data_IF_058842891115
#
_entry.id   IF_058842891115
#
_cell.length_a   1.000
_cell.length_b   1.000
_cell.length_c   1.000
_cell.angle_alpha   90.00
_cell.angle_beta   90.00
_cell.angle_gamma   90.00
#
_symmetry.space_group_name_H-M   'P 1'
#
loop_
_entity.id
_entity.type
_entity.pdbx_description
1 polymer ?
#
# COMPACT_ATOMS: atom_id res chain seq x y z
N UNK A 1 18.99 -50.55 20.57
CA UNK A 1 19.32 -50.01 19.74
C UNK A 1 18.80 -49.58 18.84
N UNK A 2 17.38 -50.22 18.54
CA UNK A 2 16.48 -49.54 17.18
C UNK A 2 15.95 -48.29 17.78
N UNK A 3 14.97 -48.31 18.99
CA UNK A 3 14.25 -47.31 19.86
C UNK A 3 14.87 -46.01 19.48
N UNK A 4 16.15 -46.02 20.14
CA UNK A 4 17.05 -44.86 19.95
C UNK A 4 17.82 -44.53 18.28
N UNK A 5 17.40 -44.87 17.84
CA UNK A 5 17.74 -44.60 16.31
C UNK A 5 16.53 -43.85 15.82
N UNK A 6 15.41 -44.13 16.09
CA UNK A 6 14.26 -43.71 15.77
C UNK A 6 14.07 -42.42 16.53
N UNK A 7 14.32 -42.18 17.98
CA UNK A 7 14.67 -41.29 18.35
C UNK A 7 15.03 -40.42 18.24
N UNK A 8 16.65 -40.31 17.65
CA UNK A 8 17.51 -39.71 17.40
C UNK A 8 17.33 -38.88 15.78
N UNK A 9 16.35 -39.76 14.82
CA UNK A 9 15.92 -39.23 13.42
C UNK A 9 14.79 -38.50 13.80
N UNK A 10 14.14 -38.23 14.81
CA UNK A 10 12.57 -38.02 15.10
C UNK A 10 13.41 -36.27 15.74
N UNK A 11 14.25 -36.75 16.60
CA UNK A 11 15.06 -35.14 16.70
C UNK A 11 15.53 -34.34 15.88
N UNK A 12 16.38 -35.06 14.95
CA UNK A 12 17.07 -34.32 13.97
C UNK A 12 15.78 -33.60 13.35
N UNK A 13 14.55 -34.32 12.56
CA UNK A 13 13.46 -34.09 12.03
C UNK A 13 12.80 -32.32 12.44
N UNK A 14 13.07 -32.67 13.84
CA UNK A 14 12.13 -31.84 15.13
C UNK A 14 13.04 -30.80 14.49
N UNK A 15 14.78 -30.88 14.93
CA UNK A 15 15.55 -29.67 14.98
C UNK A 15 15.58 -28.74 13.09
N UNK A 16 15.25 -29.70 12.02
CA UNK A 16 15.38 -28.65 10.95
C UNK A 16 14.01 -28.41 10.55
N UNK A 17 13.29 -28.84 11.54
CA UNK A 17 11.80 -27.76 11.23
C UNK A 17 11.85 -26.73 12.30
N UNK A 18 12.60 -26.71 12.94
CA UNK A 18 12.51 -25.46 13.95
C UNK A 18 13.57 -24.24 13.36
N UNK A 19 14.48 -24.99 12.14
CA UNK A 19 15.46 -23.78 11.95
C UNK A 19 15.00 -22.83 10.74
N UNK A 20 13.89 -22.23 10.46
CA UNK A 20 13.79 -21.52 9.52
C UNK A 20 14.86 -20.03 9.38
N UNK A 21 15.66 -19.96 8.29
CA UNK A 21 16.83 -18.50 8.07
C UNK A 21 16.35 -18.15 7.12
N UNK A 22 16.38 -16.61 7.13
CA UNK A 22 16.09 -16.12 6.04
C UNK A 22 17.08 -15.18 5.78
N UNK A 23 17.68 -15.18 4.48
CA UNK A 23 19.09 -14.07 4.30
C UNK A 23 19.27 -13.07 4.37
N UNK A 24 20.15 -12.51 4.73
CA UNK A 24 19.97 -10.53 4.60
C UNK A 24 20.10 -10.04 3.80
N UNK A 25 19.08 -8.78 3.66
CA UNK A 25 19.45 -8.26 1.87
C UNK A 25 20.42 -8.29 1.22
N UNK A 26 20.70 -8.34 -0.02
CA UNK A 26 21.68 -8.26 -0.89
C UNK A 26 22.51 -6.46 -0.52
N UNK A 27 23.43 -5.88 -1.20
CA UNK A 27 23.97 -4.73 -0.87
C UNK A 27 22.92 -3.72 -1.94
N UNK A 28 22.30 -3.87 -3.04
CA UNK A 28 21.62 -2.65 -3.36
C UNK A 28 20.42 -3.40 -3.10
N UNK A 29 19.67 -4.14 -2.22
CA UNK A 29 18.37 -3.63 -2.24
C UNK A 29 18.56 -3.69 -0.30
N UNK A 30 19.50 -2.99 0.23
CA UNK A 30 19.63 -2.49 1.55
C UNK A 30 19.93 -1.08 1.05
N UNK A 31 20.39 -0.50 0.03
CA UNK A 31 21.09 1.13 -0.65
C UNK A 31 19.59 1.16 -0.97
N UNK A 32 18.30 0.32 -1.74
CA UNK A 32 17.09 0.57 -2.15
C UNK A 32 16.28 0.58 -0.55
N UNK A 33 16.51 0.07 0.65
CA UNK A 33 15.71 -0.03 1.11
C UNK A 33 15.89 1.41 2.42
N UNK A 34 17.47 1.97 1.82
CA UNK A 34 17.83 3.24 2.85
C UNK A 34 17.62 4.22 2.07
N UNK A 35 17.68 4.05 0.43
CA UNK A 35 16.61 5.37 -0.39
C UNK A 35 14.91 5.37 0.29
N UNK A 36 14.56 4.49 0.14
CA UNK A 36 13.23 3.90 0.57
C UNK A 36 12.65 4.45 1.92
N UNK A 37 13.46 4.45 3.13
CA UNK A 37 12.95 5.50 4.36
C UNK A 37 13.41 6.73 4.26
N UNK A 38 14.24 6.76 3.29
CA UNK A 38 14.44 8.51 3.36
C UNK A 38 13.50 9.00 2.55
N UNK A 39 13.22 8.59 1.23
CA UNK A 39 12.08 9.39 0.30
C UNK A 39 10.82 8.66 0.08
N UNK A 40 10.78 7.33 0.36
CA UNK A 40 9.87 6.58 0.02
C UNK A 40 8.35 6.71 0.87
N UNK A 41 7.27 6.64 0.28
CA UNK A 41 6.22 6.46 1.45
C UNK A 41 5.26 7.45 -0.40
N UNK A 42 4.41 8.46 0.50
CA UNK A 42 2.83 9.14 -0.42
C UNK A 42 3.53 10.82 0.17
N UNK A 43 3.83 11.25 -1.37
CA UNK A 43 3.53 12.55 -1.88
C UNK A 43 2.28 13.39 -2.13
N UNK A 44 1.84 13.98 -1.29
CA UNK A 44 1.06 14.68 -1.67
C UNK A 44 0.92 16.40 -1.76
N UNK A 45 -0.19 16.20 -3.06
CA UNK A 45 0.22 17.02 -3.44
C UNK A 45 -0.78 18.13 -3.53
N UNK A 46 -1.89 18.16 -2.59
CA UNK A 46 -2.59 19.24 -2.07
C UNK A 46 -2.77 18.34 -0.41
N UNK A 47 -2.36 18.82 0.70
CA UNK A 47 -2.83 18.70 2.02
C UNK A 47 -4.13 18.58 2.90
N UNK A 48 -4.94 19.96 2.37
CA UNK A 48 -6.02 20.09 2.74
C UNK A 48 -6.67 18.79 1.80
N UNK A 49 -6.82 18.99 0.68
CA UNK A 49 -8.03 17.62 0.02
C UNK A 49 -7.55 16.61 0.38
N UNK A 50 -6.69 16.10 0.93
CA UNK A 50 -5.70 14.85 1.02
C UNK A 50 -6.47 14.62 2.45
N UNK A 51 -6.55 15.54 3.48
CA UNK A 51 -7.12 15.03 4.91
C UNK A 51 -8.80 15.25 4.58
N UNK A 52 -9.15 15.84 3.71
CA UNK A 52 -10.81 15.49 3.45
C UNK A 52 -10.98 14.60 2.72
N UNK A 53 -10.44 14.30 1.76
CA UNK A 53 -10.84 12.58 1.30
C UNK A 53 -10.91 11.84 1.77
N UNK A 54 -9.45 11.72 3.07
CA UNK A 54 -9.51 10.62 4.27
C UNK A 54 -10.32 10.49 5.18
N UNK A 55 -10.77 11.88 5.67
CA UNK A 55 -12.22 11.74 6.31
C UNK A 55 -13.83 11.38 5.68
N UNK A 56 -13.72 11.32 4.19
CA UNK A 56 -14.70 11.24 3.70
C UNK A 56 -14.37 9.75 3.24
N UNK A 57 -13.35 8.96 3.00
CA UNK A 57 -13.12 7.52 3.09
C UNK A 57 -13.51 7.01 4.21
N UNK A 58 -12.70 7.60 5.16
CA UNK A 58 -13.56 6.65 6.74
C UNK A 58 -14.70 6.98 6.83
N UNK A 59 -15.61 7.95 6.67
CA UNK A 59 -16.92 7.67 6.72
C UNK A 59 -18.16 7.05 5.79
N UNK A 60 -17.22 6.84 4.25
CA UNK A 60 -17.96 5.72 3.61
C UNK A 60 -17.74 4.58 4.06
N UNK A 61 -16.48 3.72 4.36
CA UNK A 61 -16.12 2.81 4.84
C UNK A 61 -17.28 2.34 6.03
N UNK A 62 -17.22 3.18 6.68
CA UNK A 62 -18.14 3.01 8.30
C UNK A 62 -19.92 3.15 7.65
N UNK A 63 -20.22 3.29 6.47
CA UNK A 63 -21.40 3.70 6.17
C UNK A 63 -21.67 2.42 4.99
N UNK A 64 -21.08 1.84 4.08
CA UNK A 64 -20.47 0.53 3.44
C UNK A 64 -20.48 -0.30 4.69
N UNK A 65 -20.13 -0.23 5.87
CA UNK A 65 -20.28 -1.24 7.10
C UNK A 65 -21.73 -1.80 7.41
N UNK A 66 -22.14 -0.40 7.63
CA UNK A 66 -23.54 -0.86 7.66
C UNK A 66 -24.73 -0.91 6.73
N UNK A 67 -24.23 -0.50 5.30
CA UNK A 67 -25.20 -0.92 4.20
C UNK A 67 -24.97 -2.01 4.24
N UNK A 68 -23.56 -3.02 4.31
CA UNK A 68 -23.80 -4.89 4.28
C UNK A 68 -24.11 -5.10 5.53
N UNK A 69 -24.71 -4.52 6.55
CA UNK A 69 -25.16 -5.30 7.84
C UNK A 69 -26.84 -5.25 7.78
N UNK A 70 -27.09 -3.84 7.08
CA UNK A 70 -28.70 -3.53 6.68
C UNK A 70 -29.25 -3.91 5.54
N UNK A 71 -28.48 -4.39 3.93
CA UNK A 71 -28.59 -4.75 3.15
C UNK A 71 -29.35 -6.01 3.08
N UNK A 72 -29.71 -6.67 1.89
CA UNK A 72 -30.49 -7.74 1.18
C UNK A 72 -29.72 -8.63 1.44
N UNK A 73 -29.21 -9.69 2.42
CA UNK A 73 -28.63 -11.10 2.65
C UNK A 73 -29.39 -11.83 1.42
N UNK A 74 -28.54 -12.17 0.45
CA UNK A 74 -28.55 -12.76 -0.81
C UNK A 74 -28.42 -14.82 -0.27
N UNK A 75 -29.00 -15.65 0.14
CA UNK A 75 -29.01 -17.07 0.63
C UNK A 75 -28.71 -17.77 -0.81
N UNK A 76 -27.15 -18.26 -0.78
CA UNK A 76 -27.06 -18.74 -2.36
C UNK A 76 -26.98 -20.25 -1.48
N UNK A 77 -26.94 -21.63 -2.06
CA UNK A 77 -26.57 -22.85 -1.84
C UNK A 77 -25.99 -23.36 -1.07
N UNK A 78 -24.49 -22.31 -0.91
CA UNK A 78 -23.30 -22.57 -0.30
C UNK A 78 -22.87 -21.34 0.87
N UNK A 79 -24.15 -20.87 1.58
CA UNK A 79 -23.54 -19.89 2.52
C UNK A 79 -24.82 -18.26 1.91
N UNK A 80 -24.41 -17.81 3.29
CA UNK A 80 -25.16 -15.84 2.56
C UNK A 80 -24.15 -15.07 2.10
N UNK A 81 -24.64 -14.02 0.83
CA UNK A 81 -24.02 -13.13 0.52
C UNK A 81 -24.38 -11.85 0.82
N UNK A 82 -23.75 -10.85 1.68
CA UNK A 82 -23.97 -9.34 1.99
C UNK A 82 -23.64 -8.17 0.98
N UNK A 83 -24.80 -7.79 0.26
CA UNK A 83 -24.07 -7.06 -0.89
C UNK A 83 -24.33 -5.21 -0.48
N UNK A 84 -23.22 -4.63 -0.54
CA UNK A 84 -23.34 -3.18 -0.65
C UNK A 84 -23.90 -2.48 -2.03
N UNK A 85 -24.99 -2.16 -1.56
CA UNK A 85 -26.08 -0.99 -2.23
C UNK A 85 -24.83 -0.04 -2.65
N UNK A 86 -24.37 -0.01 -3.48
CA UNK A 86 -23.33 1.58 -4.11
C UNK A 86 -24.21 2.55 -4.10
N UNK A 87 -25.60 2.71 -5.01
CA UNK A 87 -26.22 3.69 -5.54
C UNK A 87 -26.84 4.17 -4.34
N UNK A 88 -27.35 3.72 -3.27
CA UNK A 88 -27.30 3.74 -1.86
C UNK A 88 -26.22 4.76 -0.96
N UNK A 89 -25.33 4.08 -1.13
CA UNK A 89 -24.11 4.41 -0.49
C UNK A 89 -23.38 5.53 -0.89
N UNK A 90 -23.43 6.25 -2.21
CA UNK A 90 -23.41 7.04 -3.05
C UNK A 90 -24.22 8.41 -2.84
N UNK A 91 -25.49 8.14 -2.54
CA UNK A 91 -25.68 9.12 -2.20
C UNK A 91 -25.99 9.96 -1.02
N UNK A 92 -26.34 8.60 0.08
CA UNK A 92 -25.98 9.63 1.28
C UNK A 92 -24.31 9.89 1.50
N UNK A 93 -23.42 9.61 0.69
CA UNK A 93 -22.21 9.73 1.18
C UNK A 93 -21.20 10.10 -0.76
N UNK A 94 -21.71 11.23 -1.56
CA UNK A 94 -20.86 11.24 -2.52
C UNK A 94 -19.49 11.41 -2.48
N UNK A 95 -19.21 10.56 -3.47
CA UNK A 95 -17.30 10.68 -3.72
C UNK A 95 -17.32 11.89 -4.32
N UNK A 96 -17.43 13.26 -3.29
CA UNK A 96 -16.71 14.41 -3.68
C UNK A 96 -16.08 15.06 -2.44
N UNK A 97 -15.29 15.74 -2.32
CA UNK A 97 -14.40 16.96 -1.32
C UNK A 97 -16.07 18.10 -1.37
N UNK A 98 -15.68 18.44 -0.04
CA UNK A 98 -16.40 19.45 0.89
C UNK A 98 -16.53 20.78 -0.02
N UNK A 99 -15.68 20.79 -1.21
CA UNK A 99 -15.33 21.84 -2.01
C UNK A 99 -15.93 22.00 -3.16
N UNK A 100 -17.30 21.00 -3.60
CA UNK A 100 -17.83 20.00 -5.00
C UNK A 100 -16.94 19.39 -5.49
N UNK A 101 -15.11 19.07 -5.56
CA UNK A 101 -14.17 18.72 -6.38
C UNK A 101 -14.49 17.13 -6.31
N UNK A 102 -14.62 16.47 -7.31
CA UNK A 102 -14.75 14.87 -7.64
C UNK A 102 -13.44 14.60 -7.11
N UNK A 103 -13.54 13.46 -6.61
CA UNK A 103 -12.46 12.70 -6.12
C UNK A 103 -12.26 11.50 -6.89
N UNK A 104 -11.04 10.37 -6.96
CA UNK A 104 -10.81 9.08 -6.81
C UNK A 104 -9.98 8.61 -6.25
N UNK A 105 -10.08 7.31 -6.24
CA UNK A 105 -9.46 6.57 -5.20
C UNK A 105 -9.52 4.98 -6.31
N UNK A 106 -8.26 3.84 -6.00
CA UNK A 106 -8.26 2.68 -6.84
C UNK A 106 -8.12 2.49 -7.99
N UNK A 107 -9.65 2.47 -8.54
CA UNK A 107 -10.13 2.24 -9.72
C UNK A 107 -10.85 3.46 -10.94
N UNK A 108 -11.17 4.27 -9.46
CA UNK A 108 -12.14 5.51 -9.83
C UNK A 108 -10.98 6.79 -10.71
N UNK A 109 -9.90 6.96 -10.66
CA UNK A 109 -8.84 7.63 -10.67
C UNK A 109 -9.24 8.35 -12.27
N UNK A 110 -9.38 9.55 -12.02
CA UNK A 110 -9.23 10.55 -13.31
C UNK A 110 -7.59 10.12 -14.25
N UNK A 111 -7.92 10.67 -15.15
CA UNK A 111 -6.76 10.19 -16.25
C UNK A 111 -6.25 11.56 -15.89
N UNK A 112 -4.78 11.79 -15.37
CA UNK A 112 -3.90 12.95 -15.25
C UNK A 112 -3.64 13.41 -16.48
N UNK A 113 -3.21 14.30 -17.18
CA UNK A 113 -2.45 14.53 -18.34
C UNK A 113 -0.84 14.11 -18.52
N UNK A 114 -0.40 14.18 -18.82
CA UNK A 114 0.73 13.72 -18.81
C UNK A 114 1.76 14.61 -18.21
N UNK A 115 2.12 16.28 -18.55
CA UNK A 115 2.45 17.47 -18.81
C UNK A 115 2.13 17.64 -16.98
N UNK A 116 0.98 17.86 -16.53
CA UNK A 116 0.61 17.94 -15.22
C UNK A 116 1.39 16.71 -14.12
N UNK A 117 1.47 15.44 -14.73
CA UNK A 117 2.34 14.76 -14.25
C UNK A 117 3.58 14.81 -13.60
N UNK A 118 3.75 14.94 -15.36
CA UNK A 118 5.62 15.60 -15.31
C UNK A 118 5.98 16.57 -14.47
N UNK A 119 5.35 17.53 -14.51
CA UNK A 119 5.72 18.54 -13.31
C UNK A 119 5.57 18.00 -11.89
N UNK A 120 4.63 17.54 -11.78
CA UNK A 120 4.50 17.06 -10.04
C UNK A 120 6.07 15.89 -9.97
N UNK A 121 6.08 14.74 -10.55
CA UNK A 121 7.50 13.67 -11.14
C UNK A 121 8.50 14.75 -10.71
N UNK A 122 8.64 16.36 -11.19
CA UNK A 122 9.98 17.13 -11.71
C UNK A 122 10.31 17.76 -9.52
N UNK A 123 9.11 17.83 -9.74
CA UNK A 123 8.97 18.69 -8.03
C UNK A 123 9.37 17.41 -6.81
N UNK A 124 8.93 16.51 -7.20
CA UNK A 124 9.65 14.65 -6.35
C UNK A 124 11.39 14.93 -6.55
N UNK A 125 11.53 14.67 -8.10
CA UNK A 125 13.21 14.72 -8.46
C UNK A 125 13.76 15.39 -7.21
N UNK A 126 13.25 17.09 -7.62
CA UNK A 126 13.55 18.20 -6.60
C UNK A 126 14.37 18.22 -5.52
N UNK A 127 13.25 17.08 -4.86
CA UNK A 127 13.43 16.77 -3.72
C UNK A 127 14.14 15.78 -3.22
N UNK A 128 14.06 14.33 -3.87
CA UNK A 128 15.06 13.64 -3.41
C UNK A 128 16.21 13.75 -4.19
N UNK A 129 16.69 14.38 -5.04
CA UNK A 129 18.20 14.34 -5.90
C UNK A 129 17.85 12.79 -6.87
N UNK A 130 18.86 13.18 -7.87
CA UNK A 130 18.69 12.72 -8.96
C UNK A 130 19.21 10.87 -8.81
N UNK A 131 19.55 10.87 -7.90
CA UNK A 131 20.43 9.37 -7.53
C UNK A 131 19.20 8.61 -7.15
N UNK A 132 18.45 9.05 -5.99
CA UNK A 132 17.14 8.27 -5.20
C UNK A 132 16.45 8.29 -6.28
N UNK A 133 16.11 9.77 -7.07
CA UNK A 133 14.80 9.53 -8.27
C UNK A 133 14.56 8.64 -9.12
N UNK A 134 16.12 7.95 -9.64
CA UNK A 134 16.72 7.57 -10.52
C UNK A 134 15.75 5.62 -9.91
N UNK A 135 16.08 5.42 -8.86
CA UNK A 135 15.88 4.54 -8.16
C UNK A 135 14.91 4.17 -7.85
N UNK A 136 13.95 5.13 -7.14
CA UNK A 136 12.30 5.51 -6.56
C UNK A 136 11.38 5.84 -8.48
N UNK A 137 11.57 5.88 -9.32
CA UNK A 137 11.10 6.46 -10.19
C UNK A 137 10.42 5.04 -10.42
N UNK A 138 10.99 4.02 -11.29
CA UNK A 138 9.73 3.25 -11.80
C UNK A 138 8.89 2.52 -10.44
N UNK A 139 8.56 2.97 -9.26
CA UNK A 139 7.61 3.03 -8.21
C UNK A 139 6.74 4.03 -7.99
N UNK A 140 7.06 4.87 -8.41
CA UNK A 140 5.94 5.86 -8.25
C UNK A 140 4.50 5.58 -9.03
N UNK A 141 3.48 5.72 -8.15
CA UNK A 141 1.95 5.46 -8.96
C UNK A 141 1.34 6.48 -8.25
N UNK A 142 0.43 7.12 -8.62
CA UNK A 142 -0.60 7.92 -8.29
C UNK A 142 -1.55 6.72 -7.60
N UNK A 143 -2.53 7.03 -6.46
CA UNK A 143 -3.20 6.32 -5.64
C UNK A 143 -4.28 7.38 -5.47
N UNK A 144 -4.45 8.38 -6.13
CA UNK A 144 -5.66 9.52 -5.42
C UNK A 144 -5.46 10.70 -6.65
N UNK A 145 -6.85 11.13 -6.90
CA UNK A 145 -6.79 11.94 -7.88
C UNK A 145 -7.70 12.78 -7.38
N UNK A 146 -8.00 14.21 -7.74
CA UNK A 146 -9.10 14.59 -7.74
C UNK A 146 -9.69 15.88 -9.24
N UNK A 147 -10.92 15.73 -9.33
CA UNK A 147 -11.59 16.62 -10.49
C UNK A 147 -11.83 18.17 -10.22
N UNK A 148 -11.50 19.42 -10.72
CA UNK A 148 -11.45 20.92 -10.34
C UNK A 148 -13.50 21.01 -10.86
N UNK A 149 -13.65 22.28 -10.94
CA UNK A 149 -15.00 23.01 -11.37
C UNK A 149 -14.84 22.72 -13.30
N UNK A 150 -13.71 22.57 -13.65
CA UNK A 150 -13.16 22.82 -15.17
C UNK A 150 -13.51 21.62 -15.58
N UNK A 151 -13.10 20.68 -14.74
CA UNK A 151 -12.85 18.86 -15.83
C UNK A 151 -11.50 18.76 -15.89
N UNK A 152 -10.87 19.55 -15.11
CA UNK A 152 -9.21 19.54 -15.22
C UNK A 152 -8.82 18.43 -13.91
N UNK A 153 -8.03 17.21 -14.42
CA UNK A 153 -7.38 16.11 -13.63
C UNK A 153 -6.35 16.28 -12.55
N UNK A 154 -5.91 16.52 -11.64
CA UNK A 154 -4.95 16.66 -10.95
C UNK A 154 -4.72 15.62 -10.08
N UNK A 155 -3.34 14.55 -9.73
CA UNK A 155 -3.13 14.16 -8.70
C UNK A 155 -3.11 14.60 -7.25
N UNK A 156 -3.86 13.81 -6.72
CA UNK A 156 -3.68 14.34 -4.79
C UNK A 156 -2.67 13.28 -4.00
N UNK A 157 -2.69 12.35 -4.61
CA UNK A 157 -1.08 11.39 -4.03
C UNK A 157 -0.93 10.41 -4.86
N UNK A 158 0.68 10.65 -5.20
CA UNK A 158 1.88 9.68 -5.68
C UNK A 158 2.71 8.87 -4.69
N UNK A 159 2.52 7.78 -5.07
CA UNK A 159 2.66 6.50 -4.36
C UNK A 159 4.36 5.69 -4.63
N UNK A 160 5.01 5.68 -3.67
CA UNK A 160 6.00 4.92 -3.97
C UNK A 160 5.68 3.50 -3.29
N UNK A 161 6.07 2.50 -3.97
CA UNK A 161 5.84 1.10 -3.29
C UNK A 161 6.96 0.11 -3.58
N UNK A 162 8.60 0.33 -2.67
CA UNK A 162 9.23 -1.16 -2.93
C UNK A 162 8.97 -2.24 -2.27
N UNK A 163 9.70 -3.54 -3.17
CA UNK A 163 9.31 -4.92 -2.84
C UNK A 163 10.52 -5.25 -3.15
N UNK A 164 11.00 -6.09 -2.32
CA UNK A 164 12.35 -6.89 -3.04
C UNK A 164 11.55 -8.54 -2.17
N UNK A 165 12.51 -9.41 -3.09
CA UNK A 165 12.59 -10.74 -2.29
C UNK A 165 13.53 -11.44 -1.71
N UNK A 166 12.72 -11.41 -0.54
CA UNK A 166 13.96 -12.24 0.44
C UNK A 166 13.85 -13.89 0.60
N UNK A 167 14.89 -14.55 0.14
CA UNK A 167 15.18 -15.92 0.37
C UNK A 167 15.01 -16.66 1.85
N UNK A 168 13.97 -17.41 1.96
CA UNK A 168 14.04 -18.21 3.00
C UNK A 168 14.65 -19.89 3.02
N UNK A 169 15.39 -19.96 3.91
CA UNK A 169 16.00 -21.17 3.76
C UNK A 169 15.18 -22.14 5.17
N UNK A 170 14.45 -23.57 4.79
CA UNK A 170 13.72 -24.12 5.70
C UNK A 170 12.69 -25.28 5.16
N UNK A 171 12.16 -25.95 5.58
CA UNK A 171 11.23 -26.86 5.18
C UNK A 171 10.00 -25.85 4.84
N UNK A 172 9.28 -26.06 3.76
CA UNK A 172 8.43 -25.33 3.15
C UNK A 172 7.55 -26.41 2.00
N UNK A 173 6.21 -25.96 1.75
CA UNK A 173 5.29 -26.47 1.13
C UNK A 173 4.48 -27.02 1.44
N UNK A 174 3.20 -27.74 0.53
CA UNK A 174 2.14 -28.54 0.62
C UNK A 174 2.16 -29.59 -0.40
N UNK A 175 1.12 -30.33 0.11
CA UNK A 175 0.45 -31.64 -0.42
C UNK A 175 1.15 -31.62 -2.12
N UNK A 176 0.11 -30.18 -2.80
CA UNK A 176 0.36 -30.09 -4.32
C UNK A 176 1.47 -29.72 -5.18
N UNK A 177 2.19 -29.13 -4.58
CA UNK A 177 3.73 -27.85 -4.62
C UNK A 177 4.56 -29.26 -4.21
N UNK A 178 4.88 -30.00 -3.48
CA UNK A 178 5.68 -31.18 -2.59
C UNK A 178 6.67 -29.68 -1.46
N UNK A 179 7.69 -30.90 -1.11
CA UNK A 179 8.40 -29.93 -0.15
C UNK A 179 9.64 -29.38 -0.77
N UNK A 180 9.98 -28.05 -0.12
CA UNK A 180 11.03 -27.62 -0.87
C UNK A 180 11.79 -26.82 0.48
N UNK A 181 13.07 -26.49 0.21
CA UNK A 181 14.22 -25.93 1.07
C UNK A 181 14.54 -24.96 0.93
N UNK A 182 13.82 -24.49 0.37
CA UNK A 182 14.30 -22.59 -0.44
C UNK A 182 13.12 -22.56 -0.64
N UNK A 183 12.63 -21.01 -0.47
CA UNK A 183 11.08 -20.38 -0.70
C UNK A 183 11.54 -18.88 -1.16
N UNK A 184 11.13 -17.97 -1.63
CA UNK A 184 11.38 -16.58 -1.71
C UNK A 184 9.72 -15.80 -1.31
N UNK A 185 10.12 -14.44 -0.25
CA UNK A 185 8.79 -14.07 0.30
C UNK A 185 8.93 -12.73 0.01
N UNK A 186 7.96 -11.69 -0.70
CA UNK A 186 8.00 -10.57 -1.00
C UNK A 186 7.99 -9.86 0.17
N UNK A 187 9.00 -8.72 0.39
CA UNK A 187 9.07 -7.71 1.53
C UNK A 187 8.77 -6.51 1.37
N UNK A 188 8.33 -5.41 2.05
CA UNK A 188 8.69 -3.95 1.37
C UNK A 188 9.41 -3.41 1.90
N UNK A 189 10.19 -2.60 1.42
CA UNK A 189 11.72 -2.15 2.03
C UNK A 189 11.03 -0.59 2.62
N UNK A 190 10.10 -0.37 3.07
CA UNK A 190 9.75 0.48 4.24
C UNK A 190 9.12 1.25 3.50
N UNK A 191 9.30 2.83 4.14
CA UNK A 191 8.74 3.85 3.42
C UNK A 191 7.43 4.50 3.59
N UNK A 192 6.03 3.02 3.57
CA UNK A 192 5.11 2.99 3.56
C UNK A 192 4.50 4.28 4.77
N UNK A 193 5.08 4.64 5.67
CA UNK A 193 4.43 5.55 6.74
C UNK A 193 4.74 6.53 6.52
N UNK A 194 5.92 7.60 5.85
CA UNK A 194 6.39 8.45 5.51
C UNK A 194 5.14 9.29 4.47
N UNK A 195 5.18 10.69 4.85
CA UNK A 195 4.28 11.54 4.48
C UNK A 195 4.97 13.04 3.45
N UNK A 196 5.19 13.24 2.38
CA UNK A 196 5.66 14.35 1.73
C UNK A 196 4.63 15.25 1.10
N UNK A 197 4.74 16.81 1.91
CA UNK A 197 3.60 17.42 1.66
C UNK A 197 4.57 18.17 0.14
N UNK A 198 3.44 18.86 -0.50
CA UNK A 198 3.82 19.89 -1.48
C UNK A 198 3.62 21.21 -0.69
N UNK A 199 4.71 21.89 -0.49
CA UNK A 199 4.48 23.47 0.53
C UNK A 199 5.11 24.37 -0.48
N UNK A 200 4.32 25.60 -1.28
CA UNK A 200 5.34 26.42 -2.10
C UNK A 200 5.83 26.08 -3.01
N UNK A 201 5.32 24.79 -3.91
CA UNK A 201 6.36 24.33 -5.17
C UNK A 201 7.16 23.42 -4.52
N UNK A 202 7.30 22.54 -3.62
CA UNK A 202 9.13 22.18 -2.88
C UNK A 202 7.99 21.28 -2.11
N UNK A 203 8.45 19.70 -2.13
CA UNK A 203 8.26 18.64 -1.28
C UNK A 203 9.13 18.84 0.00
N UNK A 204 8.64 18.75 1.34
CA UNK A 204 8.51 18.43 2.84
C UNK A 204 8.59 17.28 3.38
N UNK A 205 9.16 16.98 3.94
CA UNK A 205 8.89 15.54 5.01
C UNK A 205 7.59 15.75 6.35
N UNK A 206 6.90 15.30 5.75
CA UNK A 206 5.73 15.34 6.97
C UNK A 206 6.13 14.72 8.13
N UNK A 207 5.55 15.10 9.12
CA UNK A 207 5.70 14.76 10.66
C UNK A 207 4.91 12.89 10.72
N UNK A 208 5.29 12.25 11.03
CA UNK A 208 3.97 10.97 11.37
C UNK A 208 3.19 11.05 12.11
N UNK A 209 1.97 11.36 11.12
CA UNK A 209 0.25 11.90 11.86
C UNK A 209 0.22 10.05 12.46
N UNK A 210 0.29 10.27 13.73
CA UNK A 210 -0.16 9.39 14.44
C UNK A 210 -2.00 9.66 14.50
N UNK A 211 -2.83 9.39 14.27
CA UNK A 211 -3.79 9.19 15.09
C UNK A 211 -3.86 8.01 15.39
N UNK A 212 -4.41 8.02 16.85
CA UNK A 212 -4.72 6.39 17.64
C UNK A 212 -3.96 5.10 17.33
N UNK A 213 -2.57 5.43 16.64
CA UNK A 213 -1.33 4.43 16.79
C UNK A 213 -1.60 3.81 15.34
N UNK A 214 -2.57 4.12 14.64
CA UNK A 214 -2.96 3.89 13.09
C UNK A 214 -1.58 4.81 12.12
N UNK A 215 -0.91 4.18 11.54
CA UNK A 215 -0.05 4.26 10.36
C UNK A 215 -1.51 4.88 9.00
N UNK A 216 -1.51 6.28 9.40
CA UNK A 216 -2.20 6.81 8.12
C UNK A 216 -2.04 6.42 6.48
N UNK A 217 -2.93 5.75 5.85
CA UNK A 217 -2.42 5.41 4.40
C UNK A 217 -3.30 5.72 3.63
N UNK A 218 -3.09 6.63 3.04
CA UNK A 218 -3.64 7.45 1.57
C UNK A 218 -3.78 6.56 0.23
#
# INVERSE_FOLDING_TARGET
>A
MKIFIIALIAFAIFMVSACTFTMPLSAGDRELERITNEYGGSFVTNKEYAEQLKKREDERDKAGIRFKIEGSEKKLKNGSVYFIDSEALDKEFPPALPNGYKYGTKNDLCIVPKDVYEFYKSKIKEYMGDEAFKRLEPYLIITSTYTDNDGNCFPLTIYTRVRTVVTIYGLSGDEGAGIRLKSGRIVSLGGDEHFHYLINDKFVKGEKMRENNTIIRY
#
